data_IF_218271390495
#
_entry.id   IF_218271390495
#
_cell.length_a   1.000
_cell.length_b   1.000
_cell.length_c   1.000
_cell.angle_alpha   90.00
_cell.angle_beta   90.00
_cell.angle_gamma   90.00
#
_symmetry.space_group_name_H-M   'P 1'
#
loop_
_entity.id
_entity.type
_entity.pdbx_description
1 polymer ?
#
# COMPACT_ATOMS: atom_id res chain seq x y z
N UNK A 1 -17.01 -29.57 -8.49
CA UNK A 1 -16.42 -29.08 -9.49
C UNK A 1 -17.54 -27.43 -9.10
N UNK A 2 -18.11 -26.90 -8.67
CA UNK A 2 -18.19 -25.58 -8.38
C UNK A 2 -17.76 -25.13 -7.54
N UNK A 3 -16.83 -25.46 -6.36
CA UNK A 3 -15.91 -25.25 -4.94
C UNK A 3 -14.72 -24.66 -5.57
N UNK A 4 -14.41 -25.20 -6.88
CA UNK A 4 -12.89 -25.05 -7.34
C UNK A 4 -12.95 -23.93 -8.10
N UNK A 5 -14.37 -23.61 -8.68
CA UNK A 5 -14.39 -22.79 -9.30
C UNK A 5 -14.16 -20.89 -8.36
N UNK A 6 -14.72 -21.26 -7.42
CA UNK A 6 -15.32 -20.20 -6.61
C UNK A 6 -13.87 -19.79 -5.57
N UNK A 7 -13.23 -20.53 -5.31
CA UNK A 7 -11.19 -20.60 -5.01
C UNK A 7 -10.63 -19.78 -5.48
N UNK A 8 -10.80 -20.51 -6.94
CA UNK A 8 -9.41 -19.68 -8.50
C UNK A 8 -10.42 -18.56 -8.56
N UNK A 9 -11.18 -17.82 -7.99
CA UNK A 9 -11.98 -16.35 -7.99
C UNK A 9 -11.38 -15.42 -7.16
N UNK A 10 -11.44 -16.46 -6.12
CA UNK A 10 -10.79 -15.52 -4.44
C UNK A 10 -9.61 -15.12 -4.65
N UNK A 11 -8.61 -16.81 -5.06
CA UNK A 11 -6.95 -16.22 -5.44
C UNK A 11 -6.60 -15.07 -6.24
N UNK A 12 -7.67 -14.79 -7.76
CA UNK A 12 -7.14 -13.95 -8.46
C UNK A 12 -8.17 -12.59 -8.01
N UNK A 13 -8.80 -12.65 -7.26
CA UNK A 13 -9.54 -11.10 -6.20
C UNK A 13 -8.01 -10.66 -5.72
N UNK A 14 -7.54 -11.43 -5.06
CA UNK A 14 -6.67 -10.87 -3.77
C UNK A 14 -5.47 -10.60 -4.56
N UNK A 15 -4.98 -11.51 -5.46
CA UNK A 15 -3.68 -11.19 -6.31
C UNK A 15 -4.48 -9.59 -7.28
N UNK A 16 -5.19 -9.62 -7.76
CA UNK A 16 -5.73 -8.44 -8.06
C UNK A 16 -5.61 -7.00 -7.26
N UNK A 17 -6.30 -6.97 -6.14
CA UNK A 17 -6.40 -6.37 -4.86
C UNK A 17 -4.60 -6.05 -4.86
N UNK A 18 -4.05 -6.56 -4.12
CA UNK A 18 -3.10 -6.53 -3.97
C UNK A 18 -2.00 -5.77 -4.95
N UNK A 19 -2.52 -6.18 -6.17
CA UNK A 19 -1.40 -5.18 -7.46
C UNK A 19 -2.10 -3.96 -7.39
N UNK A 20 -3.49 -3.68 -6.98
CA UNK A 20 -4.19 -1.83 -7.15
C UNK A 20 -3.55 -1.47 -5.43
N UNK A 21 -3.19 -2.06 -4.63
CA UNK A 21 -2.94 -1.43 -3.11
C UNK A 21 -1.61 -1.08 -3.88
N UNK A 22 -0.38 -2.17 -4.14
CA UNK A 22 0.48 -1.49 -3.99
C UNK A 22 0.43 -0.53 -5.25
N UNK A 23 0.39 -0.51 -6.25
CA UNK A 23 0.49 0.54 -7.12
C UNK A 23 0.07 1.70 -6.93
N UNK A 24 -0.90 1.96 -6.16
CA UNK A 24 -2.16 2.95 -5.49
C UNK A 24 -0.93 3.66 -4.82
N UNK A 25 -0.59 2.81 -3.76
CA UNK A 25 0.09 2.90 -2.60
C UNK A 25 1.15 3.62 -3.13
N UNK A 26 2.12 3.22 -4.20
CA UNK A 26 3.43 3.62 -4.96
C UNK A 26 3.51 4.58 -5.47
N UNK A 27 2.33 5.10 -6.19
CA UNK A 27 2.13 6.61 -6.67
C UNK A 27 1.79 7.51 -5.42
N UNK A 28 0.88 7.20 -4.44
CA UNK A 28 0.84 8.09 -2.99
C UNK A 28 1.91 8.46 -2.78
N UNK A 29 3.27 7.25 -2.35
CA UNK A 29 4.31 7.82 -2.06
C UNK A 29 5.19 8.40 -2.43
N UNK A 30 5.03 8.12 -3.86
CA UNK A 30 5.82 9.79 -4.60
C UNK A 30 5.78 10.98 -4.58
N UNK A 31 4.00 10.48 -4.75
CA UNK A 31 3.83 12.55 -4.76
C UNK A 31 3.62 13.04 -3.19
N UNK A 32 3.37 12.04 -2.29
CA UNK A 32 3.76 12.57 -1.08
C UNK A 32 5.76 12.68 -0.87
N UNK A 33 6.55 12.22 -1.36
CA UNK A 33 8.14 12.53 -1.03
C UNK A 33 8.15 14.04 -2.17
N UNK A 34 7.25 14.10 -2.80
CA UNK A 34 7.65 15.30 -4.28
C UNK A 34 6.77 16.55 -3.04
N UNK A 35 5.49 16.66 -2.35
CA UNK A 35 4.83 17.52 -2.54
C UNK A 35 5.96 17.76 -0.24
N UNK A 36 5.98 16.73 -0.11
CA UNK A 36 7.01 16.74 1.47
C UNK A 36 8.27 17.57 1.11
N UNK A 37 9.22 17.31 -0.06
CA UNK A 37 10.45 17.49 -0.05
C UNK A 37 11.11 19.17 0.13
N UNK A 38 10.10 20.16 -0.15
CA UNK A 38 10.29 21.77 0.90
C UNK A 38 10.38 21.40 2.12
N UNK A 39 9.87 20.35 2.84
CA UNK A 39 9.99 20.84 4.24
C UNK A 39 11.15 20.30 4.71
N UNK A 40 12.53 19.13 3.63
CA UNK A 40 13.39 18.29 4.56
C UNK A 40 14.28 19.00 5.14
N UNK A 41 15.02 18.83 6.36
CA UNK A 41 15.61 19.85 7.35
C UNK A 41 14.81 20.45 8.34
N UNK A 42 13.73 20.82 8.62
CA UNK A 42 12.84 21.70 9.12
C UNK A 42 12.93 20.86 10.19
N UNK A 43 11.87 21.28 11.39
CA UNK A 43 11.61 20.26 12.93
C UNK A 43 10.63 19.23 12.26
N UNK A 44 10.80 18.73 13.43
CA UNK A 44 9.51 16.94 13.47
C UNK A 44 8.29 17.92 13.48
N UNK A 45 7.87 18.74 14.29
CA UNK A 45 6.79 19.28 13.92
C UNK A 45 6.23 20.35 12.82
N UNK A 46 7.25 20.94 12.14
CA UNK A 46 6.83 21.34 10.82
C UNK A 46 6.88 20.28 10.13
N UNK A 47 7.62 19.38 9.99
CA UNK A 47 7.31 18.17 8.85
C UNK A 47 5.53 17.62 9.12
N UNK A 48 5.45 17.32 10.07
CA UNK A 48 4.04 16.77 10.23
C UNK A 48 2.88 17.53 9.50
N UNK A 49 3.07 18.86 9.78
CA UNK A 49 2.13 20.17 9.63
C UNK A 49 2.38 20.12 7.70
N UNK A 50 3.56 19.30 7.44
CA UNK A 50 3.65 19.24 5.92
C UNK A 50 2.26 18.80 4.81
N UNK A 51 1.74 19.96 3.82
CA UNK A 51 1.14 19.15 2.72
C UNK A 51 1.06 17.99 2.24
N UNK A 52 2.23 17.62 2.24
CA UNK A 52 2.72 16.37 1.69
C UNK A 52 3.15 15.10 2.78
N UNK A 53 2.73 15.38 4.12
CA UNK A 53 2.97 13.93 4.74
C UNK A 53 1.41 13.36 5.31
N UNK A 54 0.57 13.39 5.22
CA UNK A 54 -0.66 12.75 5.16
C UNK A 54 -0.54 11.84 3.89
N UNK A 55 -0.23 12.32 2.22
CA UNK A 55 0.04 11.56 1.21
C UNK A 55 0.76 10.75 1.36
N UNK A 56 2.19 10.69 1.87
CA UNK A 56 3.36 10.07 2.08
C UNK A 56 3.11 8.92 3.04
N UNK A 57 2.33 9.23 4.38
CA UNK A 57 2.13 8.32 4.84
C UNK A 57 0.85 7.47 4.54
N UNK A 58 -0.42 7.28 4.19
CA UNK A 58 -0.99 7.06 3.05
C UNK A 58 -0.79 6.17 2.00
N UNK A 59 -0.14 6.52 1.33
CA UNK A 59 1.12 5.65 0.58
C UNK A 59 2.05 4.21 1.29
N UNK A 60 2.37 5.18 2.10
CA UNK A 60 3.49 3.67 2.73
C UNK A 60 2.67 2.89 3.45
N UNK A 61 1.22 3.32 4.45
CA UNK A 61 -0.03 2.13 4.38
C UNK A 61 0.20 1.73 3.30
N UNK A 62 -0.21 2.07 2.27
CA UNK A 62 -1.26 1.19 1.28
C UNK A 62 -0.17 -0.04 0.87
N UNK A 63 1.37 0.37 0.96
CA UNK A 63 2.25 -0.49 0.03
C UNK A 63 2.37 -1.66 1.29
N UNK A 64 2.50 -1.24 2.33
CA UNK A 64 2.75 -2.30 3.83
C UNK A 64 1.33 -3.35 3.89
N UNK A 65 0.48 -2.50 3.50
CA UNK A 65 -0.78 -3.74 3.23
C UNK A 65 -0.75 -4.60 2.40
N UNK A 66 -0.55 -4.01 1.40
CA UNK A 66 -0.45 -4.83 -0.29
C UNK A 66 0.98 -6.17 0.04
N UNK A 67 2.36 -5.41 0.84
CA UNK A 67 3.05 -6.52 1.06
C UNK A 67 2.60 -7.77 1.68
N UNK A 68 1.64 -6.78 3.03
CA UNK A 68 1.35 -7.82 4.02
C UNK A 68 0.03 -9.19 3.58
N UNK A 69 -0.40 -8.67 2.47
CA UNK A 69 -1.33 -9.81 1.69
C UNK A 69 -1.09 -11.02 1.56
N UNK A 70 0.34 -10.47 0.83
CA UNK A 70 1.43 -11.47 0.38
C UNK A 70 1.68 -12.50 1.20
N UNK A 71 2.13 -12.25 2.53
CA UNK A 71 2.62 -13.07 4.19
C UNK A 71 1.25 -13.81 3.94
N UNK A 72 0.12 -12.89 4.19
CA UNK A 72 -1.09 -13.61 4.81
C UNK A 72 -1.86 -14.95 3.88
N UNK A 73 -1.97 -14.57 3.17
CA UNK A 73 -2.31 -16.27 1.60
C UNK A 73 -1.03 -16.91 1.65
N UNK A 74 0.07 -16.37 2.19
CA UNK A 74 1.36 -17.52 2.05
C UNK A 74 1.48 -18.10 2.75
N UNK A 75 0.74 -18.20 4.16
CA UNK A 75 0.26 -19.31 4.88
C UNK A 75 -0.31 -19.94 5.41
N UNK A 76 -1.28 -19.95 3.90
CA UNK A 76 -2.52 -21.13 3.93
C UNK A 76 -2.40 -22.33 3.14
N UNK A 77 -1.11 -22.32 2.70
CA UNK A 77 -0.27 -23.85 1.73
C UNK A 77 0.51 -24.80 2.48
N UNK A 78 0.76 -24.67 3.71
CA UNK A 78 1.19 -25.71 4.51
C UNK A 78 -0.08 -26.47 5.67
#
# INVERSE_FOLDING_TARGET
>A
MENETDEEAGERSVLWMKRFLTALGTIFAVVGIVRQWPIVGKSYMEFIEGDGYLSLMLGLIMIVLGISVRLLIGQEKE
#
